data_IF_545207825096
#
_entry.id   IF_545207825096
#
_cell.length_a   1.000
_cell.length_b   1.000
_cell.length_c   1.000
_cell.angle_alpha   90.00
_cell.angle_beta   90.00
_cell.angle_gamma   90.00
#
_symmetry.space_group_name_H-M   'P 1'
#
loop_
_entity.id
_entity.type
_entity.pdbx_description
1 polymer ?
#
# COMPACT_ATOMS: atom_id res chain seq x y z
N UNK A 1 -4.75 16.25 -1.28
CA UNK A 1 -5.83 15.00 -1.12
C UNK A 1 -5.97 14.03 -1.89
N UNK A 2 -6.32 12.71 -1.87
CA UNK A 2 -6.22 11.80 -2.43
C UNK A 2 -7.03 12.12 -4.04
N UNK A 3 -6.69 11.96 -5.08
CA UNK A 3 -7.91 12.41 -5.99
C UNK A 3 -9.08 11.11 -6.41
N UNK A 4 -10.07 11.19 -6.80
CA UNK A 4 -11.29 10.07 -7.19
C UNK A 4 -10.66 9.18 -7.99
N UNK A 5 -9.34 9.64 -9.21
CA UNK A 5 -8.88 8.25 -9.74
C UNK A 5 -8.09 7.55 -8.84
N UNK A 6 -7.23 8.38 -7.97
CA UNK A 6 -6.25 7.68 -7.09
C UNK A 6 -6.82 6.57 -6.38
N UNK A 7 -8.67 7.11 -5.53
CA UNK A 7 -9.01 5.88 -4.35
C UNK A 7 -9.59 4.76 -5.95
N UNK A 8 -9.89 4.95 -6.93
CA UNK A 8 -10.21 3.72 -7.58
C UNK A 8 -8.98 2.81 -8.16
N UNK A 9 -7.62 3.68 -8.15
CA UNK A 9 -6.57 2.92 -8.33
C UNK A 9 -6.03 2.17 -6.96
N UNK A 10 -6.30 2.74 -5.81
CA UNK A 10 -6.27 2.08 -4.76
C UNK A 10 -7.49 1.30 -3.95
N UNK A 11 -8.45 1.24 -4.63
CA UNK A 11 -9.52 0.11 -4.57
C UNK A 11 -9.15 -1.42 -4.90
N UNK A 12 -8.87 -0.70 -6.24
CA UNK A 12 -8.39 -2.07 -7.67
C UNK A 12 -6.96 -2.30 -6.75
N UNK A 13 -5.92 -1.74 -6.34
CA UNK A 13 -4.81 -2.56 -6.20
C UNK A 13 -5.09 -3.25 -4.82
N UNK A 14 -6.12 -2.74 -3.26
CA UNK A 14 -6.26 -3.38 -2.45
C UNK A 14 -7.14 -4.82 -2.82
N UNK A 15 -8.24 -4.92 -3.77
CA UNK A 15 -8.32 -5.96 -4.16
C UNK A 15 -7.34 -7.07 -4.82
N UNK A 16 -6.32 -6.41 -4.85
CA UNK A 16 -5.25 -7.43 -5.90
C UNK A 16 -4.38 -7.74 -5.07
N UNK A 17 -4.38 -6.87 -3.75
CA UNK A 17 -3.62 -7.26 -2.60
C UNK A 17 -3.72 -8.33 -2.07
N UNK A 18 -5.62 -8.02 -1.76
CA UNK A 18 -6.16 -9.47 -1.18
C UNK A 18 -6.12 -10.83 -1.90
N UNK A 19 -6.09 -10.93 -3.29
CA UNK A 19 -5.95 -11.93 -3.93
C UNK A 19 -4.28 -12.71 -3.79
N UNK A 20 -3.64 -11.91 -3.79
CA UNK A 20 -2.39 -12.45 -3.33
C UNK A 20 -2.41 -12.91 -1.99
N UNK A 21 -3.32 -12.24 -1.12
CA UNK A 21 -2.51 -12.52 0.21
C UNK A 21 -3.82 -13.75 0.58
N UNK A 22 -4.43 -14.35 -0.21
CA UNK A 22 -5.82 -15.07 -0.19
C UNK A 22 -4.79 -16.83 0.52
N UNK A 23 -3.63 -16.66 0.16
CA UNK A 23 -2.83 -18.07 0.40
C UNK A 23 -2.51 -18.18 2.04
N UNK A 24 -2.45 -17.08 1.99
CA UNK A 24 -1.58 -17.05 3.27
C UNK A 24 -2.79 -16.61 4.76
N UNK A 25 -4.05 -16.39 3.91
CA UNK A 25 -5.07 -15.62 5.00
C UNK A 25 -4.51 -14.10 5.60
N UNK A 26 -5.23 -13.42 6.23
CA UNK A 26 -4.99 -12.12 6.88
C UNK A 26 -6.10 -12.39 8.22
N UNK A 27 -5.70 -12.47 9.31
CA UNK A 27 -6.08 -12.49 10.63
C UNK A 27 -7.03 -11.46 11.72
N UNK A 28 -6.75 -10.18 11.00
CA UNK A 28 -7.14 -9.10 11.37
C UNK A 28 -6.50 -7.49 10.96
N UNK A 29 -7.34 -6.73 11.21
CA UNK A 29 -6.93 -5.20 10.51
C UNK A 29 -5.37 -4.69 10.54
N UNK A 30 -4.54 -5.43 11.65
CA UNK A 30 -2.67 -4.94 12.11
C UNK A 30 -2.13 -5.69 10.27
N UNK A 31 -2.70 -7.09 10.51
CA UNK A 31 -1.77 -7.60 9.32
C UNK A 31 -2.43 -6.71 8.10
N UNK A 32 -3.06 -6.64 7.36
CA UNK A 32 -4.09 -6.11 6.31
C UNK A 32 -3.73 -4.70 6.32
N UNK A 33 -3.10 -3.66 7.70
CA UNK A 33 -2.87 -2.33 7.39
C UNK A 33 -1.01 -2.29 7.04
N UNK A 34 -0.33 -3.61 7.49
CA UNK A 34 1.18 -3.48 7.80
C UNK A 34 1.16 -4.14 6.24
N UNK A 35 0.72 -4.80 5.82
CA UNK A 35 1.04 -5.29 4.16
C UNK A 35 0.70 -4.39 3.36
N UNK A 36 -0.27 -3.27 3.39
CA UNK A 36 -0.32 -2.34 2.67
C UNK A 36 1.08 -1.33 3.24
N UNK A 37 1.25 -1.08 4.15
CA UNK A 37 2.09 -0.28 4.44
C UNK A 37 3.46 -0.23 3.95
N UNK A 38 3.69 -2.23 3.97
CA UNK A 38 4.59 -2.36 3.56
C UNK A 38 5.51 -2.72 1.99
N UNK A 39 3.59 -2.62 1.62
CA UNK A 39 3.82 -2.10 -0.10
C UNK A 39 4.33 -1.31 -0.23
N UNK A 40 3.30 -0.15 0.03
CA UNK A 40 3.49 1.45 -0.40
C UNK A 40 4.69 2.16 -0.05
N UNK A 41 5.69 1.30 1.06
CA UNK A 41 7.39 1.60 1.36
C UNK A 41 8.07 0.96 0.46
N UNK A 42 7.86 -0.10 -0.17
CA UNK A 42 8.88 -0.70 -1.24
C UNK A 42 8.64 -0.36 -2.56
N UNK A 43 7.35 0.25 -2.78
CA UNK A 43 7.27 1.39 -4.04
C UNK A 43 7.77 2.17 -3.68
N UNK A 44 7.64 2.91 -2.49
CA UNK A 44 8.73 4.00 -2.27
C UNK A 44 10.35 4.07 -2.99
N UNK A 45 10.71 2.96 -2.17
CA UNK A 45 12.17 2.80 -2.43
C UNK A 45 12.78 2.22 -3.61
N UNK A 46 11.81 1.70 -4.19
CA UNK A 46 12.16 1.16 -5.81
C UNK A 46 11.55 2.52 -6.40
N UNK A 47 11.47 4.11 -6.52
CA UNK A 47 10.95 4.72 -6.93
C UNK A 47 9.60 4.77 -8.02
N UNK A 48 8.52 3.82 -7.16
CA UNK A 48 7.72 4.03 -7.54
C UNK A 48 6.25 4.22 -6.83
N UNK A 49 5.15 4.30 -7.63
CA UNK A 49 3.99 5.26 -6.69
C UNK A 49 2.98 3.93 -7.29
N UNK A 50 2.16 3.15 -6.72
CA UNK A 50 1.07 2.38 -6.40
C UNK A 50 -0.32 2.62 -5.55
N UNK A 51 -0.32 2.54 -4.49
CA UNK A 51 -1.21 2.80 -3.42
C UNK A 51 -0.89 4.39 -2.87
N UNK A 52 -1.83 5.22 -2.55
CA UNK A 52 -2.35 6.72 -2.49
C UNK A 52 -2.38 6.80 -1.24
N UNK A 53 -1.92 5.84 -0.11
CA UNK A 53 -2.55 6.09 1.63
C UNK A 53 -1.48 7.30 2.19
N UNK A 54 -2.23 7.84 3.10
CA UNK A 54 -1.39 8.51 4.25
C UNK A 54 -1.03 7.22 5.30
N UNK A 55 -0.18 7.07 5.66
CA UNK A 55 0.23 6.26 6.68
C UNK A 55 0.90 6.83 8.20
N UNK A 56 0.33 7.24 9.40
CA UNK A 56 1.20 7.31 10.70
C UNK A 56 1.42 6.32 11.39
N UNK A 57 2.32 6.82 12.16
CA UNK A 57 2.79 5.62 12.93
C UNK A 57 1.23 5.49 14.23
N UNK A 58 1.46 4.23 14.30
CA UNK A 58 0.02 3.84 15.82
C UNK A 58 0.65 2.91 16.35
N UNK A 59 -0.03 2.26 17.34
CA UNK A 59 0.56 1.39 18.20
C UNK A 59 1.09 -0.24 17.38
N UNK A 60 1.22 -0.65 16.64
CA UNK A 60 1.04 -1.53 16.11
C UNK A 60 1.88 -1.42 14.26
N UNK A 61 2.40 -0.23 14.23
CA UNK A 61 3.54 0.23 12.83
C UNK A 61 2.19 0.84 12.24
N UNK A 62 2.34 1.11 10.99
CA UNK A 62 1.85 1.85 9.99
C UNK A 62 0.15 1.69 10.00
N UNK A 63 -0.71 2.74 9.90
CA UNK A 63 -1.92 2.96 9.85
C UNK A 63 -2.37 3.61 8.94
N UNK A 64 -3.16 3.44 7.91
CA UNK A 64 -4.04 4.45 7.08
C UNK A 64 -5.52 4.25 7.68
N UNK A 65 -6.42 5.56 7.87
CA UNK A 65 -7.22 5.78 7.70
C UNK A 65 -8.47 5.35 6.94
N UNK A 66 -7.48 5.99 5.38
CA UNK A 66 -8.78 5.94 4.03
C UNK A 66 -8.37 4.61 3.53
N UNK A 67 -7.13 3.73 4.22
CA UNK A 67 -7.13 2.34 3.44
C UNK A 67 -8.02 1.82 4.50
N UNK A 68 -8.73 1.68 5.39
CA UNK A 68 -9.68 1.25 6.06
C UNK A 68 -11.13 1.51 5.67
N UNK A 69 -11.38 2.54 5.48
CA UNK A 69 -12.68 3.04 4.84
C UNK A 69 -12.94 2.86 4.08
N UNK A 70 -11.63 2.65 2.86
CA UNK A 70 -11.60 1.82 1.57
C UNK A 70 -12.13 0.12 1.24
N UNK A 71 -11.58 -0.09 2.42
CA UNK A 71 -12.02 -1.55 2.73
C UNK A 71 -13.71 -1.91 2.96
N UNK A 72 -13.55 -0.82 3.86
CA UNK A 72 -15.17 -0.86 4.41
C UNK A 72 -16.24 -0.84 3.09
N UNK A 73 -15.59 0.09 2.26
CA UNK A 73 -16.39 0.23 1.14
C UNK A 73 -16.14 -0.49 0.05
N UNK A 74 -15.66 -1.46 0.05
CA UNK A 74 -15.88 -2.58 -0.97
C UNK A 74 -16.08 -3.66 0.08
N UNK A 75 -16.29 -4.02 1.29
CA UNK A 75 -17.36 -4.51 1.61
C UNK A 75 -18.55 -4.82 1.65
N UNK A 76 -19.42 -3.20 1.73
CA UNK A 76 -20.43 -2.56 1.78
C UNK A 76 -20.98 -2.98 -0.01
N UNK A 77 -20.06 -3.23 -0.64
CA UNK A 77 -20.63 -3.59 -1.79
C UNK A 77 -19.98 -5.13 -2.47
N UNK A 78 -19.82 -5.92 -1.81
CA UNK A 78 -19.57 -6.68 -1.24
C UNK A 78 -18.33 -7.55 -2.73
N UNK A 79 -17.53 -6.55 -2.99
CA UNK A 79 -16.06 -7.21 -3.62
C UNK A 79 -15.24 -7.78 -2.57
N UNK A 80 -15.55 -7.65 -1.29
CA UNK A 80 -14.50 -8.70 -0.19
C UNK A 80 -15.38 -8.68 1.43
N UNK A 81 -14.61 -9.13 2.43
CA UNK A 81 -16.07 -9.63 3.42
C UNK A 81 -14.60 -9.77 4.32
N UNK A 82 -15.29 -9.12 5.14
CA UNK A 82 -15.18 -8.86 6.84
C UNK A 82 -16.07 -9.80 8.13
N UNK A 83 -15.16 -10.77 8.55
CA UNK A 83 -13.56 -10.95 8.95
C UNK A 83 -13.05 -11.14 8.40
N UNK A 84 -12.83 -12.07 7.36
CA UNK A 84 -12.47 -13.03 6.54
C UNK A 84 -11.22 -12.61 5.77
N UNK A 85 -11.22 -10.96 5.41
CA UNK A 85 -10.63 -10.50 4.01
C UNK A 85 -10.27 -11.19 2.98
N UNK A 86 -11.29 -11.81 2.73
CA UNK A 86 -11.72 -12.41 1.40
C UNK A 86 -12.45 -12.05 0.70
N UNK A 87 -11.83 -12.24 -0.93
CA UNK A 87 -12.75 -11.81 -2.29
C UNK A 87 -13.94 -12.26 -2.80
N UNK A 88 -15.09 -11.90 -2.78
CA UNK A 88 -16.37 -12.27 -3.35
C UNK A 88 -15.81 -12.42 -4.99
N UNK A 89 -16.73 -13.26 -5.50
CA UNK A 89 -17.24 -13.71 -7.06
C UNK A 89 -16.92 -12.69 -7.76
N UNK A 90 -17.46 -11.03 -7.47
CA UNK A 90 -17.57 -9.42 -7.86
C UNK A 90 -16.10 -9.23 -7.94
N UNK A 91 -15.70 -9.00 -6.75
CA UNK A 91 -14.18 -8.73 -6.15
C UNK A 91 -13.65 -9.41 -7.09
N UNK A 92 -13.33 -11.03 -7.09
CA UNK A 92 -12.42 -11.30 -8.25
C UNK A 92 -12.83 -11.59 -9.92
N UNK A 93 -14.14 -11.02 -10.28
CA UNK A 93 -14.33 -10.59 -11.52
C UNK A 93 -13.81 -9.43 -12.16
N UNK A 94 -13.53 -8.38 -11.06
CA UNK A 94 -12.87 -6.73 -11.34
C UNK A 94 -11.49 -7.46 -11.45
N UNK A 95 -11.09 -8.35 -10.79
CA UNK A 95 -9.78 -8.72 -11.37
C UNK A 95 -8.89 -9.22 -12.31
N UNK A 96 -9.86 -9.73 -13.26
CA UNK A 96 -10.07 -10.35 -14.65
C UNK A 96 -9.04 -9.11 -15.26
N UNK A 97 -9.43 -8.31 -15.46
CA UNK A 97 -8.36 -6.91 -15.77
C UNK A 97 -6.89 -6.87 -15.73
N UNK A 98 -6.80 -7.40 -14.30
CA UNK A 98 -5.29 -7.00 -13.59
C UNK A 98 -4.30 -7.46 -15.03
N UNK A 99 -4.20 -9.07 -15.57
CA UNK A 99 -3.19 -9.06 -16.47
C UNK A 99 -2.99 -8.24 -17.65
N UNK A 100 -4.53 -7.42 -18.45
CA UNK A 100 -4.42 -6.93 -19.54
C UNK A 100 -3.99 -5.08 -19.17
N UNK A 101 -4.03 -5.08 -17.89
CA UNK A 101 -3.49 -3.91 -17.47
C UNK A 101 -1.96 -3.63 -17.03
N UNK A 102 -1.10 -4.95 -16.49
CA UNK A 102 -0.20 -5.21 -16.27
C UNK A 102 0.53 -5.33 -18.01
N UNK A 103 0.04 -6.00 -18.57
CA UNK A 103 0.56 -6.44 -20.04
C UNK A 103 0.69 -5.08 -20.78
N UNK A 104 -0.14 -3.84 -20.37
CA UNK A 104 -0.10 -2.56 -21.35
C UNK A 104 0.89 -1.85 -20.31
N UNK A 105 1.48 -1.78 -19.45
CA UNK A 105 2.60 -1.07 -19.01
C UNK A 105 3.34 -1.45 -18.30
N UNK A 106 4.69 -1.71 -18.61
CA UNK A 106 6.04 -2.35 -17.52
C UNK A 106 6.00 -1.27 -16.72
N UNK A 107 5.58 -0.38 -16.03
CA UNK A 107 5.19 0.13 -14.75
C UNK A 107 4.24 -0.27 -14.12
N UNK A 108 3.27 -0.99 -14.68
CA UNK A 108 2.31 -1.29 -13.89
C UNK A 108 2.41 -2.62 -13.48
N UNK A 109 3.50 -3.53 -14.42
CA UNK A 109 4.08 -4.66 -14.10
C UNK A 109 4.94 -4.70 -12.89
N UNK A 110 5.66 -3.82 -12.69
CA UNK A 110 6.96 -3.51 -12.13
C UNK A 110 5.85 -2.91 -10.01
N UNK A 111 4.60 -2.32 -10.55
CA UNK A 111 3.92 -1.86 -9.13
C UNK A 111 3.00 -3.52 -8.41
N UNK A 112 2.53 -3.97 -9.62
CA UNK A 112 1.69 -5.21 -9.37
C UNK A 112 3.06 -6.54 -8.37
N UNK A 113 4.44 -6.70 -9.15
CA UNK A 113 4.99 -7.41 -8.77
C UNK A 113 5.33 -7.39 -7.34
N UNK A 114 5.81 -6.14 -7.28
CA UNK A 114 6.54 -5.28 -5.75
C UNK A 114 5.31 -5.78 -4.92
N UNK A 115 3.72 -5.31 -4.90
CA UNK A 115 2.81 -5.93 -4.00
C UNK A 115 2.55 -7.44 -3.94
N UNK A 116 2.87 -8.21 -4.57
CA UNK A 116 2.70 -9.48 -4.62
C UNK A 116 4.19 -10.05 -3.80
N UNK A 117 5.47 -9.19 -4.09
CA UNK A 117 6.41 -10.05 -3.17
C UNK A 117 6.59 -9.67 -2.06
N UNK A 118 6.03 -8.49 -1.66
CA UNK A 118 5.55 -8.41 -0.35
C UNK A 118 4.66 -9.12 0.75
N UNK A 119 3.29 -9.28 -0.05
CA UNK A 119 3.00 -10.38 0.39
C UNK A 119 3.62 -11.80 0.25
N UNK A 120 4.60 -11.89 -0.19
CA UNK A 120 4.76 -13.39 -0.32
C UNK A 120 6.06 -13.45 0.99
N UNK A 121 6.50 -12.10 0.76
CA UNK A 121 7.67 -12.00 1.60
C UNK A 121 7.11 -11.80 3.89
N UNK A 122 5.78 -11.83 3.93
CA UNK A 122 5.42 -11.16 4.95
C UNK A 122 3.44 -11.69 4.95
N UNK A 123 3.16 -12.29 4.17
CA UNK A 123 1.97 -12.76 4.07
C UNK A 123 2.29 -14.06 5.20
N UNK A 124 3.25 -14.66 5.60
CA UNK A 124 3.11 -15.42 6.48
C UNK A 124 3.30 -15.62 7.92
N UNK A 125 3.20 -14.47 7.94
CA UNK A 125 3.54 -13.36 9.85
C UNK A 125 1.85 -13.63 9.99
N UNK A 126 1.25 -13.71 11.14
CA UNK A 126 0.33 -13.13 11.99
C UNK A 126 0.03 -11.99 12.36
N UNK A 127 -0.68 -11.62 13.11
CA UNK A 127 -0.67 -9.68 13.57
C UNK A 127 -0.28 -9.20 14.24
N UNK A 128 0.37 -10.77 15.54
CA UNK A 128 0.95 -10.09 16.23
C UNK A 128 3.00 -10.58 15.70
N UNK A 129 3.21 -11.22 15.15
CA UNK A 129 4.66 -11.67 14.81
C UNK A 129 4.96 -10.66 13.52
N UNK A 130 4.08 -9.99 12.78
CA UNK A 130 4.49 -8.96 11.40
C UNK A 130 4.59 -7.63 12.35
N UNK A 131 4.13 -7.38 13.74
CA UNK A 131 4.58 -6.08 14.13
C UNK A 131 6.28 -5.66 14.58
N UNK A 132 6.50 -7.24 14.73
CA UNK A 132 8.47 -6.73 15.16
C UNK A 132 9.82 -6.73 13.90
N UNK A 133 8.40 -7.53 12.64
CA UNK A 133 9.80 -7.38 12.08
C UNK A 133 9.29 -5.58 10.92
N UNK A 134 8.24 -5.45 11.41
CA UNK A 134 7.73 -3.96 10.79
C UNK A 134 8.68 -3.15 11.56
N UNK A 135 8.90 -2.60 12.85
CA UNK A 135 9.47 -1.86 13.87
C UNK A 135 10.69 -1.88 13.11
N UNK A 136 11.32 -2.98 13.06
CA UNK A 136 12.94 -3.38 12.70
C UNK A 136 13.44 -2.27 11.49
N UNK A 137 12.18 -2.00 10.60
CA UNK A 137 12.51 -1.36 9.39
C UNK A 137 12.85 0.31 9.43
N UNK A 138 14.06 0.57 8.96
CA UNK A 138 14.76 1.49 8.73
C UNK A 138 13.91 2.51 7.58
N UNK A 139 13.61 3.60 8.47
CA UNK A 139 13.19 5.05 7.49
C UNK A 139 14.20 6.06 7.32
N UNK A 140 14.54 5.79 5.94
CA UNK A 140 15.83 7.04 5.65
C UNK A 140 14.72 8.63 6.02
N UNK A 141 15.67 9.39 7.04
CA UNK A 141 15.34 10.67 7.20
C UNK A 141 15.39 11.71 6.47
N UNK A 142 14.89 12.46 6.06
CA UNK A 142 14.80 13.74 4.95
C UNK A 142 16.14 14.52 5.65
N UNK A 143 16.82 15.06 5.02
CA UNK A 143 17.96 15.63 5.05
C UNK A 143 18.10 16.53 6.00
N UNK A 144 18.49 17.25 7.14
CA UNK A 144 18.46 18.22 7.64
C UNK A 144 19.23 19.66 7.30
N UNK A 145 17.91 20.73 6.47
CA UNK A 145 18.74 22.05 6.03
C UNK A 145 19.58 22.61 7.06
N UNK A 146 19.93 22.22 7.66
CA UNK A 146 21.00 23.05 8.45
C UNK A 146 22.89 22.56 8.90
N UNK A 147 22.83 21.00 7.87
CA UNK A 147 23.61 20.59 7.64
C UNK A 147 25.01 21.43 6.65
N UNK A 148 24.56 22.69 6.86
CA UNK A 148 26.15 23.30 6.30
C UNK A 148 27.39 23.87 6.82
N UNK A 149 27.96 22.83 7.88
CA UNK A 149 28.57 22.92 8.86
C UNK A 149 29.15 21.45 8.55
N UNK A 150 30.58 21.49 8.02
CA UNK A 150 31.33 20.15 7.69
C UNK A 150 30.79 19.29 7.45
N UNK A 151 31.52 19.03 6.03
CA UNK A 151 31.06 17.45 5.51
C UNK A 151 31.49 15.86 6.14
N UNK A 152 30.02 15.49 6.48
CA UNK A 152 29.83 14.15 5.39
C UNK A 152 28.08 14.19 5.98
N UNK A 153 27.47 14.55 4.62
CA UNK A 153 25.74 13.76 4.93
C UNK A 153 25.67 12.56 5.21
N UNK A 154 25.80 12.36 6.34
CA UNK A 154 25.17 10.54 6.77
C UNK A 154 23.77 10.94 6.80
N UNK A 155 23.07 10.52 5.81
CA UNK A 155 21.69 9.90 5.63
C UNK A 155 21.03 8.97 7.15
N UNK A 156 21.00 9.86 7.93
CA UNK A 156 20.05 9.04 9.35
C UNK A 156 18.85 8.42 8.88
N UNK A 157 19.18 6.96 9.57
CA UNK A 157 17.89 6.31 9.01
C UNK A 157 17.40 5.48 10.46
N UNK A 158 16.06 5.47 10.70
CA UNK A 158 15.68 5.42 12.22
C UNK A 158 14.71 3.90 11.86
N UNK A 159 14.83 3.49 12.85
CA UNK A 159 14.04 1.75 12.95
C UNK A 159 12.82 2.57 13.19
N UNK A 160 11.42 1.81 12.38
CA UNK A 160 10.06 2.32 12.90
C UNK A 160 10.00 2.36 14.11
N UNK A 161 10.11 1.77 14.96
CA UNK A 161 10.04 1.46 16.04
C UNK A 161 10.11 2.39 17.37
N UNK A 162 10.91 3.34 16.81
CA UNK A 162 11.74 4.82 17.34
C UNK A 162 10.81 5.81 17.23
N UNK A 163 10.36 5.58 15.84
CA UNK A 163 9.44 6.96 15.65
C UNK A 163 8.52 7.08 16.77
N UNK A 164 8.25 8.81 16.67
CA UNK A 164 7.22 9.00 17.86
C UNK A 164 5.73 8.47 16.93
N UNK A 165 4.80 8.33 17.90
CA UNK A 165 3.38 8.33 18.13
C UNK A 165 2.84 9.38 17.21
N UNK A 166 2.26 8.85 15.93
CA UNK A 166 1.06 10.11 15.61
C UNK A 166 2.05 10.35 14.46
N UNK A 167 3.40 10.44 14.32
CA UNK A 167 4.08 10.74 13.25
C UNK A 167 3.76 10.38 11.82
N UNK A 168 3.64 10.87 10.69
CA UNK A 168 3.23 10.75 9.67
C UNK A 168 4.66 10.00 8.82
N UNK A 169 4.60 8.93 9.10
CA UNK A 169 5.21 7.81 8.28
C UNK A 169 5.64 8.04 6.06
N UNK A 170 3.89 8.19 5.97
CA UNK A 170 4.14 7.92 4.76
C UNK A 170 3.00 9.27 3.68
N UNK A 171 3.36 10.05 2.75
CA UNK A 171 2.27 11.28 2.52
C UNK A 171 2.45 11.03 1.14
N UNK A 172 1.70 10.02 -0.06
CA UNK A 172 2.59 9.72 -1.18
C UNK A 172 2.54 10.89 -2.26
N UNK A 173 1.26 12.33 -2.00
CA UNK A 173 1.07 13.41 -2.61
C UNK A 173 2.40 14.33 -2.73
N UNK A 174 3.46 13.93 -1.19
CA UNK A 174 4.60 14.37 -1.41
C UNK A 174 5.81 14.40 -2.21
N UNK A 175 5.41 13.23 -2.98
CA UNK A 175 6.63 12.12 -3.46
C UNK A 175 6.59 12.04 -5.03
N UNK A 176 7.64 12.87 -5.85
CA UNK A 176 7.54 12.52 -7.40
C UNK A 176 8.34 11.39 -7.34
N UNK A 177 8.05 10.29 -7.89
CA UNK A 177 8.83 9.16 -8.56
C UNK A 177 8.17 8.95 -10.21
N UNK A 178 9.12 8.34 -10.89
CA UNK A 178 9.32 8.39 -12.04
C UNK A 178 8.39 7.19 -12.57
N UNK A 179 7.83 6.43 -11.99
CA UNK A 179 7.24 5.13 -12.07
C UNK A 179 5.77 5.37 -11.27
N UNK A 180 4.76 5.44 -12.06
CA UNK A 180 3.58 5.30 -12.00
C UNK A 180 2.51 4.44 -12.21
N UNK A 181 1.78 3.80 -10.99
CA UNK A 181 0.83 2.75 -11.59
C UNK A 181 -0.57 3.72 -12.54
N UNK A 182 -1.32 3.35 -13.82
CA UNK A 182 -2.04 4.33 -14.29
C UNK A 182 -3.05 3.48 -14.93
N UNK A 183 -4.15 3.49 -15.12
CA UNK A 183 -4.95 3.32 -15.68
C UNK A 183 -5.62 3.85 -17.00
N UNK A 184 -6.16 3.63 -18.39
CA UNK A 184 -6.48 4.08 -19.64
C UNK A 184 -8.13 5.08 -18.94
N UNK A 185 -8.01 5.98 -19.51
CA UNK A 185 -8.82 7.05 -18.93
C UNK A 185 -10.30 6.20 -19.21
N UNK A 186 -10.88 5.47 -20.31
CA UNK A 186 -11.98 5.17 -20.33
C UNK A 186 -11.90 3.42 -19.08
N UNK A 187 -10.96 2.52 -19.15
CA UNK A 187 -11.18 1.80 -17.91
C UNK A 187 -11.49 2.17 -16.28
N UNK A 188 -10.42 3.47 -16.42
CA UNK A 188 -10.74 4.25 -15.07
C UNK A 188 -12.27 4.83 -14.75
N UNK A 189 -12.51 5.00 -16.35
CA UNK A 189 -14.48 5.38 -15.83
C UNK A 189 -14.91 4.34 -15.40
N UNK A 190 -15.03 3.58 -16.00
CA UNK A 190 -16.09 2.10 -15.96
C UNK A 190 -15.38 1.48 -14.71
N UNK A 191 -14.51 1.33 -14.32
CA UNK A 191 -13.76 1.14 -12.72
C UNK A 191 -14.03 2.03 -11.53
N UNK A 192 -14.39 3.59 -11.93
CA UNK A 192 -14.83 4.28 -11.32
C UNK A 192 -16.27 4.42 -10.47
N UNK A 193 -17.31 3.94 -11.39
CA UNK A 193 -18.30 3.89 -11.73
C UNK A 193 -19.09 2.21 -10.43
N UNK A 194 -17.72 1.15 -10.88
CA UNK A 194 -18.18 -0.06 -10.42
C UNK A 194 -17.29 0.20 -8.65
N UNK A 195 -16.35 0.42 -8.50
CA UNK A 195 -15.63 0.54 -7.33
C UNK A 195 -16.02 1.88 -6.33
N UNK A 196 -16.43 3.02 -7.29
CA UNK A 196 -17.09 4.02 -5.93
C UNK A 196 -17.75 4.02 -5.04
#
# INVERSE_FOLDING_TARGET
MRSPADTTIDRLLLLYLLKMAMSFGIDGDVKFQQLVFLSELQLFGKQATGFHYRFFRYAYGGYSKELADDFIGLCAKQFAQKPTFVLTPAGETVLKIIPGIAKERTENETVLSIIQDIVKAYGKYDSSSIVPEVEKIELMLPEKADADVEGVSRQESLPLGHVSFHAALLVPERIQTPVHFELKPDLLAVLRDVLK
#
